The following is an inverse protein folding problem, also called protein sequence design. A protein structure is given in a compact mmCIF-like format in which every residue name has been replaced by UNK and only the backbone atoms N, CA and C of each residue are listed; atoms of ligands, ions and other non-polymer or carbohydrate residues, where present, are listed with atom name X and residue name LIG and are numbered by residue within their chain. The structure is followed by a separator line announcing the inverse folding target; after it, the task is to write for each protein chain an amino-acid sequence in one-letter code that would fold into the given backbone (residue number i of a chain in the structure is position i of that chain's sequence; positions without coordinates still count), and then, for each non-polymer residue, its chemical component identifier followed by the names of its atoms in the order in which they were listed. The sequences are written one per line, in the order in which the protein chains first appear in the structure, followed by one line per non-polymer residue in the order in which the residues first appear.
data_IF_755957030680
#
_entry.id   IF_755957030680
#
_cell.length_a   1.000
_cell.length_b   1.000
_cell.length_c   1.000
_cell.angle_alpha   90.00
_cell.angle_beta   90.00
_cell.angle_gamma   90.00
#
_symmetry.space_group_name_H-M   'P 1'
#
loop_
_entity.id
_entity.type
_entity.pdbx_description
1 polymer ?
#
# COMPACT_ATOMS: atom_id res chain seq x y z
N UNK A 1 25.42 33.74 -29.21
CA UNK A 1 24.00 34.17 -29.42
C UNK A 1 23.31 32.94 -28.77
N UNK A 2 23.00 32.37 -27.56
CA UNK A 2 22.71 31.48 -27.01
C UNK A 2 20.78 31.86 -27.36
N UNK A 3 20.10 31.03 -27.89
CA UNK A 3 18.74 30.84 -27.73
C UNK A 3 18.16 30.85 -26.15
N UNK A 4 17.33 31.62 -25.25
CA UNK A 4 16.46 30.65 -24.57
C UNK A 4 16.25 29.75 -24.30
N UNK A 5 15.72 29.27 -23.41
CA UNK A 5 14.85 27.63 -23.03
C UNK A 5 13.40 28.09 -23.44
N UNK A 6 12.80 27.28 -24.06
CA UNK A 6 11.23 27.52 -24.42
C UNK A 6 10.73 27.17 -22.60
N UNK A 7 9.86 28.24 -23.40
CA UNK A 7 8.46 28.33 -22.02
C UNK A 7 7.68 27.14 -21.65
N UNK A 8 8.19 25.99 -21.04
CA UNK A 8 6.60 24.90 -20.48
C UNK A 8 5.00 26.00 -20.25
N UNK A 9 4.64 25.47 -21.49
CA UNK A 9 3.24 25.80 -21.24
C UNK A 9 2.24 25.53 -20.03
N UNK A 10 2.37 26.31 -18.85
CA UNK A 10 1.27 26.44 -17.76
C UNK A 10 -0.13 26.01 -18.30
N UNK A 11 -0.84 24.53 -18.34
CA UNK A 11 -2.34 24.95 -18.76
C UNK A 11 -2.65 25.05 -17.17
N UNK A 12 -4.12 25.67 -17.59
CA UNK A 12 -4.78 26.60 -16.70
C UNK A 12 -6.21 25.68 -16.91
N UNK A 13 -7.01 25.19 -15.80
CA UNK A 13 -7.77 24.35 -15.38
C UNK A 13 -8.98 25.36 -15.63
N UNK A 14 -10.18 25.28 -15.93
CA UNK A 14 -11.65 25.94 -15.46
C UNK A 14 -12.23 25.13 -14.50
N UNK A 15 -12.88 25.57 -13.16
CA UNK A 15 -13.80 24.69 -12.56
C UNK A 15 -14.19 26.12 -11.75
N UNK A 16 -15.75 25.86 -11.91
CA UNK A 16 -16.85 26.98 -11.48
C UNK A 16 -16.66 28.32 -12.31
N UNK A 17 -16.19 28.59 -12.84
CA UNK A 17 -15.90 29.89 -13.87
C UNK A 17 -14.68 30.52 -13.49
N UNK A 18 -14.17 29.65 -12.34
CA UNK A 18 -12.41 30.94 -11.92
C UNK A 18 -11.27 29.90 -12.90
N UNK A 19 -10.34 30.44 -12.90
CA UNK A 19 -8.74 30.15 -13.67
C UNK A 19 -8.37 30.24 -12.05
N UNK A 20 -7.92 28.04 -12.07
CA UNK A 20 -7.61 27.67 -11.19
C UNK A 20 -5.86 27.24 -11.71
N UNK A 21 -4.82 27.15 -11.38
CA UNK A 21 -3.76 26.40 -11.18
C UNK A 21 -3.78 24.85 -11.34
N UNK A 22 -3.72 24.44 -12.29
CA UNK A 22 -4.00 22.46 -12.71
C UNK A 22 -2.62 22.41 -11.79
N UNK A 23 -2.81 21.82 -10.68
CA UNK A 23 -1.29 21.26 -9.63
C UNK A 23 -1.42 19.79 -10.71
N UNK A 24 -0.55 19.59 -11.09
CA UNK A 24 -0.46 18.23 -11.67
C UNK A 24 -0.82 17.39 -10.45
N UNK A 25 -1.19 16.13 -10.73
CA UNK A 25 -1.34 15.01 -9.92
C UNK A 25 -0.21 14.48 -9.09
N UNK A 26 -0.04 14.62 -8.15
CA UNK A 26 1.15 13.80 -7.12
C UNK A 26 1.75 12.93 -7.67
N UNK A 27 2.66 12.52 -8.41
CA UNK A 27 3.69 11.60 -9.24
C UNK A 27 3.18 10.02 -9.10
N UNK A 28 2.43 9.59 -7.94
CA UNK A 28 1.97 8.43 -8.03
C UNK A 28 0.24 8.53 -8.49
N UNK A 29 -0.32 9.54 -8.22
CA UNK A 29 -1.96 9.40 -8.36
C UNK A 29 -2.31 8.37 -9.51
N UNK A 30 -1.72 8.54 -10.88
CA UNK A 30 -2.01 7.96 -11.65
C UNK A 30 -2.61 6.42 -11.64
N UNK A 31 -1.18 6.41 -11.32
CA UNK A 31 -1.13 4.03 -10.20
C UNK A 31 -2.18 4.02 -9.60
N UNK A 32 -2.76 4.69 -9.01
CA UNK A 32 -4.26 4.47 -7.88
C UNK A 32 -5.16 4.57 -8.97
N UNK A 33 -5.22 6.02 -9.33
CA UNK A 33 -6.70 6.08 -10.42
C UNK A 33 -6.79 4.50 -11.24
N UNK A 34 -5.63 4.41 -12.25
CA UNK A 34 -5.25 2.62 -12.88
C UNK A 34 -5.95 1.65 -12.29
N UNK A 35 -5.27 1.31 -10.88
CA UNK A 35 -6.41 0.00 -10.15
C UNK A 35 -7.58 0.22 -9.76
N UNK A 36 -7.94 1.66 -9.50
CA UNK A 36 -9.18 1.86 -9.04
C UNK A 36 -10.11 1.70 -10.12
N UNK A 37 -9.69 1.68 -11.75
CA UNK A 37 -10.76 1.19 -12.55
C UNK A 37 -10.70 0.19 -13.12
N UNK A 38 -9.40 -1.51 -12.31
CA UNK A 38 -9.44 -2.74 -12.81
C UNK A 38 -10.80 -3.30 -12.42
N UNK A 39 -11.04 -4.06 -13.04
CA UNK A 39 -12.26 -5.51 -13.13
C UNK A 39 -12.41 -5.93 -11.87
N UNK A 40 -11.46 -6.38 -11.00
CA UNK A 40 -11.18 -6.98 -9.62
C UNK A 40 -12.06 -5.91 -8.84
N UNK A 41 -11.91 -4.57 -9.08
CA UNK A 41 -12.35 -3.95 -7.50
C UNK A 41 -14.00 -4.24 -7.29
N UNK A 42 -14.89 -4.75 -8.40
CA UNK A 42 -15.84 -5.65 -7.80
C UNK A 42 -15.80 -6.22 -6.83
N UNK A 43 -15.06 -7.46 -7.64
CA UNK A 43 -14.52 -8.81 -6.76
C UNK A 43 -14.34 -8.44 -5.24
N UNK A 44 -13.59 -7.33 -5.19
CA UNK A 44 -13.06 -7.09 -3.65
C UNK A 44 -14.14 -6.62 -2.78
N UNK A 45 -15.17 -5.63 -3.46
CA UNK A 45 -16.14 -4.93 -2.79
C UNK A 45 -17.29 -6.42 -2.11
N UNK A 46 -17.62 -7.07 -2.83
CA UNK A 46 -18.13 -8.09 -2.90
C UNK A 46 -17.35 -9.36 -1.61
N UNK A 47 -16.27 -9.61 -1.57
CA UNK A 47 -15.47 -10.62 -0.62
C UNK A 47 -15.47 -9.91 0.57
N UNK A 48 -15.15 -8.12 0.80
CA UNK A 48 -15.08 -7.55 1.71
C UNK A 48 -16.60 -7.66 2.48
N UNK A 49 -17.78 -7.62 1.96
CA UNK A 49 -18.72 -7.61 2.22
C UNK A 49 -19.26 -8.84 2.98
N UNK A 50 -18.99 -10.00 2.29
CA UNK A 50 -18.88 -11.17 2.46
C UNK A 50 -17.96 -11.57 4.35
N UNK A 51 -16.99 -10.87 3.98
CA UNK A 51 -16.00 -10.46 5.62
C UNK A 51 -16.81 -10.07 6.54
N UNK A 52 -16.92 -8.95 6.32
CA UNK A 52 -17.72 -8.03 7.28
C UNK A 52 -18.92 -8.36 7.92
N UNK A 53 -20.03 -9.24 7.07
CA UNK A 53 -20.59 -10.12 7.73
C UNK A 53 -20.28 -11.43 8.94
N UNK A 54 -19.16 -11.21 8.78
CA UNK A 54 -19.00 -12.56 9.99
C UNK A 54 -17.58 -12.05 10.81
N UNK A 55 -17.97 -11.74 12.13
CA UNK A 55 -16.86 -10.76 13.11
C UNK A 55 -15.59 -11.09 13.08
N UNK A 56 -15.81 -12.77 13.37
CA UNK A 56 -14.36 -13.62 13.30
C UNK A 56 -13.56 -13.68 12.31
N UNK A 57 -14.32 -13.48 10.98
CA UNK A 57 -12.98 -13.86 10.21
C UNK A 57 -13.15 -12.45 9.62
N UNK A 58 -13.81 -11.58 9.71
CA UNK A 58 -13.19 -10.33 10.05
C UNK A 58 -12.49 -9.22 10.82
N UNK A 59 -12.27 -10.16 12.38
CA UNK A 59 -11.36 -9.61 13.35
C UNK A 59 -9.51 -10.00 12.76
N UNK A 60 -9.91 -11.15 12.33
CA UNK A 60 -8.49 -11.90 11.04
C UNK A 60 -8.15 -11.57 10.35
N UNK A 61 -8.99 -10.94 9.81
CA UNK A 61 -8.46 -10.27 8.47
C UNK A 61 -7.69 -8.77 8.70
N UNK A 62 -8.25 -8.25 10.11
CA UNK A 62 -8.02 -6.78 10.30
C UNK A 62 -6.50 -7.25 11.01
N UNK A 63 -6.49 -8.59 11.02
CA UNK A 63 -4.85 -8.72 11.95
C UNK A 63 -4.54 -9.35 10.82
N UNK A 64 -4.77 -10.00 9.96
CA UNK A 64 -3.67 -10.14 8.88
C UNK A 64 -3.31 -8.51 8.07
N UNK A 65 -4.42 -7.89 7.77
CA UNK A 65 -3.54 -6.19 7.78
C UNK A 65 -2.46 -5.87 8.37
N UNK A 66 -2.50 -5.77 9.89
CA UNK A 66 -1.95 -5.45 11.12
C UNK A 66 -0.34 -5.97 11.25
N UNK A 67 -0.68 -7.35 10.52
CA UNK A 67 0.66 -7.97 10.02
C UNK A 67 1.26 -7.77 8.96
N UNK A 68 0.74 -7.59 7.76
CA UNK A 68 1.71 -6.97 6.65
C UNK A 68 2.27 -5.77 6.80
N UNK A 69 1.57 -4.71 7.71
CA UNK A 69 1.93 -3.13 8.50
C UNK A 69 3.74 -3.82 9.01
N UNK A 70 3.01 -4.17 10.02
CA UNK A 70 4.41 -5.05 10.84
C UNK A 70 5.91 -5.32 10.06
N UNK A 71 5.00 -6.47 8.67
CA UNK A 71 6.07 -6.66 7.66
C UNK A 71 6.69 -5.83 7.68
N UNK A 72 6.52 -4.82 7.25
CA UNK A 72 6.98 -3.46 6.44
C UNK A 72 7.71 -2.64 6.80
N UNK A 73 7.47 -2.52 8.64
CA UNK A 73 8.25 -2.24 9.71
C UNK A 73 9.85 -3.01 9.76
N UNK A 74 9.73 -4.17 9.61
CA UNK A 74 10.67 -5.34 9.43
C UNK A 74 11.49 -5.31 8.26
N UNK A 75 11.47 -4.66 6.79
CA UNK A 75 11.34 -4.57 5.74
C UNK A 75 12.45 -3.17 6.00
N UNK A 76 11.76 -2.27 6.27
CA UNK A 76 12.66 -0.78 6.54
C UNK A 76 13.98 -0.99 7.45
N UNK A 77 13.47 -1.54 8.20
CA UNK A 77 14.43 -1.86 9.34
C UNK A 77 15.88 -2.34 8.76
N UNK A 78 15.72 -3.39 7.49
CA UNK A 78 16.53 -4.23 7.20
C UNK A 78 17.06 -4.02 5.79
N UNK A 79 16.36 -2.89 5.37
CA UNK A 79 16.77 -2.35 3.69
C UNK A 79 17.12 -0.81 4.16
N UNK A 80 17.33 -0.02 5.05
CA UNK A 80 17.91 0.97 5.60
C UNK A 80 19.08 0.73 6.53
N UNK A 81 20.54 1.52 6.24
CA UNK A 81 21.65 1.57 7.54
C UNK A 81 21.10 2.82 7.86
N UNK A 82 21.73 2.37 9.21
CA UNK A 82 21.48 3.45 9.48
C UNK A 82 22.34 5.06 9.50
N UNK A 83 23.78 4.66 8.44
CA UNK A 83 24.28 5.98 8.19
C UNK A 83 23.32 6.43 6.96
N UNK A 84 22.38 5.96 6.33
CA UNK A 84 21.36 6.85 5.32
C UNK A 84 19.68 6.64 5.68
N UNK A 85 19.79 6.57 7.02
CA UNK A 85 18.18 6.97 7.87
C UNK A 85 17.98 8.50 8.35
N UNK A 86 17.09 8.87 7.66
CA UNK A 86 17.07 10.57 7.88
C UNK A 86 15.51 10.51 9.23
N UNK A 87 14.95 11.66 9.01
CA UNK A 87 13.83 11.70 9.81
C UNK A 87 12.45 11.59 9.43
N UNK A 88 12.61 11.30 7.99
CA UNK A 88 11.56 11.40 6.96
C UNK A 88 11.52 9.43 7.37
N UNK A 89 12.63 8.95 6.77
CA UNK A 89 12.37 7.29 7.38
C UNK A 89 12.34 6.74 8.61
N UNK A 90 12.55 8.00 9.46
CA UNK A 90 12.14 7.39 11.23
C UNK A 90 10.82 7.67 11.35
N UNK A 91 10.30 8.40 10.17
CA UNK A 91 8.93 8.96 10.85
C UNK A 91 7.83 8.08 10.18
N UNK A 92 8.33 7.73 9.05
CA UNK A 92 7.53 6.13 8.15
C UNK A 92 7.90 5.01 8.83
N UNK A 93 8.89 4.46 9.37
CA UNK A 93 8.72 3.61 10.61
C UNK A 93 7.59 3.68 11.58
N UNK A 94 7.94 4.94 12.36
CA UNK A 94 6.78 5.23 13.12
C UNK A 94 5.47 5.13 12.74
N UNK A 95 4.89 5.60 11.74
CA UNK A 95 3.74 5.45 10.58
C UNK A 95 3.30 4.23 10.52
N UNK A 96 4.08 3.51 10.32
CA UNK A 96 3.49 1.79 9.64
C UNK A 96 3.75 1.09 11.23
N UNK A 97 4.72 1.59 12.00
CA UNK A 97 4.31 0.92 13.24
C UNK A 97 3.14 1.67 14.26
N UNK A 98 2.71 2.25 13.94
CA UNK A 98 1.33 2.99 14.50
C UNK A 98 -0.14 2.15 13.72
N UNK A 99 -0.07 2.45 12.22
CA UNK A 99 -0.83 1.43 11.34
C UNK A 99 -1.30 -0.12 12.12
N UNK A 100 0.27 -0.99 12.18
CA UNK A 100 -0.10 -2.28 12.45
C UNK A 100 -0.54 -2.23 13.92
N UNK A 101 -0.28 -1.14 15.10
CA UNK A 101 -1.21 -0.99 16.46
C UNK A 101 -2.39 -0.67 16.61
N UNK A 102 -3.22 0.06 15.23
CA UNK A 102 -4.13 0.66 15.49
C UNK A 102 -5.43 -0.49 14.71
N UNK A 103 -4.74 -1.90 13.61
CA UNK A 103 -5.24 -2.08 13.24
C UNK A 103 -5.20 -3.43 14.05
N UNK A 104 -4.31 -3.55 14.66
CA UNK A 104 -3.69 -4.91 16.24
C UNK A 104 -5.09 -4.75 17.09
N UNK A 105 -5.71 -3.35 17.35
CA UNK A 105 -6.83 -2.97 18.77
C UNK A 105 -8.15 -3.15 18.45
N UNK A 106 -8.40 -2.53 17.06
CA UNK A 106 -9.27 -2.59 15.94
C UNK A 106 -9.69 -4.35 15.71
N UNK A 107 -8.54 -5.62 16.01
CA UNK A 107 -9.32 -6.55 15.43
C UNK A 107 -9.06 -7.12 16.84
N UNK A 108 -8.42 -6.96 17.73
CA UNK A 108 -8.75 -7.15 19.64
C UNK A 108 -10.34 -7.05 19.71
N UNK A 109 -10.35 -5.47 19.47
CA UNK A 109 -11.72 -4.74 19.64
C UNK A 109 -13.02 -5.93 19.37
N UNK A 110 -13.08 -6.37 17.90
CA UNK A 110 -13.88 -6.63 17.10
C UNK A 110 -13.81 -8.27 17.33
N UNK A 111 -13.02 -8.66 17.47
CA UNK A 111 -13.18 -10.43 17.81
C UNK A 111 -13.55 -10.21 19.69
N UNK A 112 -13.74 -9.43 20.28
CA UNK A 112 -14.45 -9.54 22.04
C UNK A 112 -14.32 -10.69 22.79
N UNK A 113 -14.37 -11.29 23.36
CA UNK A 113 -14.08 -12.70 23.66
C UNK A 113 -13.12 -13.77 22.88
N UNK A 114 -13.03 -13.84 21.45
CA UNK A 114 -12.32 -14.37 20.60
C UNK A 114 -11.07 -14.41 20.58
N UNK A 115 -10.70 -12.54 21.51
CA UNK A 115 -9.45 -12.21 21.40
C UNK A 115 -7.92 -13.11 20.95
N UNK A 116 -8.11 -14.73 21.80
CA UNK A 116 -7.01 -15.93 21.20
C UNK A 116 -6.94 -15.90 20.21
N UNK A 117 -8.08 -15.37 19.61
CA UNK A 117 -8.09 -16.02 18.11
C UNK A 117 -7.41 -14.71 17.15
N UNK A 118 -6.53 -13.98 17.26
CA UNK A 118 -5.99 -12.76 16.79
C UNK A 118 -4.96 -12.33 17.99
N UNK A 119 -4.54 -12.96 18.89
CA UNK A 119 -4.04 -12.49 19.88
C UNK A 119 -2.42 -12.51 19.22
N UNK A 120 -2.24 -13.07 18.32
CA UNK A 120 -0.38 -13.10 17.64
C UNK A 120 -0.54 -13.08 16.18
N UNK A 121 0.40 -12.67 15.72
CA UNK A 121 0.51 -12.75 14.20
C UNK A 121 0.62 -14.37 13.55
N UNK A 122 0.77 -15.18 14.43
CA UNK A 122 0.85 -16.40 13.96
C UNK A 122 -0.30 -16.68 12.68
N UNK A 123 0.16 -17.74 11.48
CA UNK A 123 -0.76 -18.22 10.58
C UNK A 123 -2.51 -18.73 10.81
N UNK A 124 -2.08 -19.01 12.50
CA UNK A 124 -3.83 -19.71 12.55
C UNK A 124 -4.36 -18.27 13.16
N UNK A 125 -3.56 -17.24 13.38
CA UNK A 125 -4.45 -16.01 14.07
C UNK A 125 -4.91 -14.88 12.97
N UNK A 126 -4.33 -15.39 12.03
CA UNK A 126 -4.58 -14.28 10.32
C UNK A 126 -6.14 -14.98 9.43
N UNK A 127 -6.15 -14.44 8.66
CA UNK A 127 -7.14 -14.72 7.47
C UNK A 127 -5.85 -14.78 6.55
N UNK A 128 -6.80 -16.49 5.90
CA UNK A 128 -6.07 -17.49 5.01
C UNK A 128 -4.35 -17.62 5.28
N UNK A 129 -4.02 -17.35 6.25
CA UNK A 129 -2.16 -17.94 7.28
C UNK A 129 -1.50 -16.99 6.65
N UNK A 130 -0.12 -17.57 6.53
CA UNK A 130 0.52 -16.84 5.76
C UNK A 130 0.62 -15.96 4.19
N UNK A 131 -0.53 -15.99 3.67
CA UNK A 131 -0.55 -15.55 2.40
C UNK A 131 -0.07 -14.01 1.91
N UNK A 132 -0.65 -13.25 3.47
CA UNK A 132 -0.44 -11.78 3.23
C UNK A 132 1.40 -11.34 3.41
N UNK A 133 1.97 -12.08 3.86
CA UNK A 133 3.37 -11.87 4.31
C UNK A 133 3.56 -12.60 2.70
N UNK A 134 3.74 -13.75 2.24
CA UNK A 134 3.69 -13.99 0.71
C UNK A 134 3.75 -13.27 -0.10
N UNK A 135 2.55 -12.57 -0.50
CA UNK A 135 2.08 -11.62 -1.50
C UNK A 135 3.54 -10.05 -1.18
N UNK A 136 3.61 -9.71 -0.13
CA UNK A 136 4.14 -9.03 0.16
C UNK A 136 6.19 -9.10 -0.64
N UNK A 137 6.22 -10.61 0.02
CA UNK A 137 7.58 -10.91 -0.62
C UNK A 137 7.46 -11.25 -2.08
N UNK A 138 6.48 -11.46 -2.75
CA UNK A 138 6.51 -11.66 -4.23
C UNK A 138 6.57 -10.60 -4.91
N UNK A 139 5.91 -9.20 -4.01
CA UNK A 139 6.00 -8.14 -4.93
C UNK A 139 7.92 -7.23 -4.73
N UNK A 140 8.10 -7.63 -3.40
CA UNK A 140 9.53 -7.42 -3.35
C UNK A 140 10.83 -8.38 -4.48
N UNK A 141 10.36 -9.28 -4.95
CA UNK A 141 10.91 -10.59 -5.66
C UNK A 141 10.78 -9.86 -7.01
N UNK A 142 9.50 -9.37 -7.36
CA UNK A 142 9.58 -8.43 -8.70
C UNK A 142 10.04 -7.56 -8.63
N UNK A 143 9.84 -6.41 -7.17
CA UNK A 143 11.08 -5.09 -7.82
C UNK A 143 12.49 -5.86 -8.15
N UNK A 144 12.71 -6.81 -7.32
CA UNK A 144 14.23 -6.86 -7.55
C UNK A 144 14.49 -7.90 -9.08
N UNK A 145 13.67 -8.09 -9.47
CA UNK A 145 13.92 -8.79 -11.14
C UNK A 145 14.16 -7.67 -11.92
N UNK A 146 13.05 -6.28 -11.96
CA UNK A 146 13.15 -5.17 -12.56
C UNK A 146 14.64 -4.06 -12.53
N UNK A 147 15.50 -5.16 -11.21
CA UNK A 147 16.76 -4.45 -11.30
C UNK A 147 17.90 -5.16 -12.04
N UNK A 148 17.52 -6.45 -12.21
CA UNK A 148 18.86 -6.99 -12.70
C UNK A 148 19.13 -6.78 -13.63
N UNK A 149 19.16 -6.10 -14.37
CA UNK A 149 19.95 -5.10 -15.19
C UNK A 149 21.16 -4.92 -15.26
N UNK A 150 21.12 -3.67 -14.10
CA UNK A 150 21.89 -2.59 -13.62
C UNK A 150 23.67 -3.41 -12.35
N UNK A 151 23.20 -5.05 -12.42
CA UNK A 151 24.38 -5.76 -11.70
C UNK A 151 24.20 -6.17 -10.56
N UNK A 152 24.93 -5.01 -9.87
CA UNK A 152 24.23 -5.02 -8.53
C UNK A 152 23.10 -4.58 -7.85
N UNK A 153 22.09 -5.43 -7.22
CA UNK A 153 20.63 -4.75 -6.65
C UNK A 153 21.43 -3.82 -5.74
N UNK A 154 20.67 -2.42 -5.57
CA UNK A 154 20.62 -1.79 -4.36
C UNK A 154 19.31 -2.18 -3.51
N UNK A 155 19.69 -2.64 -2.66
CA UNK A 155 18.91 -2.81 -1.80
C UNK A 155 17.84 -1.55 -1.46
N UNK A 156 18.13 -0.56 -1.50
CA UNK A 156 17.02 0.42 -0.62
C UNK A 156 16.66 0.86 -2.04
N UNK A 157 17.04 0.44 -3.41
CA UNK A 157 16.01 0.86 -4.41
C UNK A 157 15.09 -0.13 -4.60
N UNK A 158 15.28 -1.48 -4.64
CA UNK A 158 14.42 -2.37 -4.60
C UNK A 158 13.11 -2.20 -3.43
N UNK A 159 13.65 -1.43 -1.70
CA UNK A 159 12.87 -1.36 -1.28
C UNK A 159 11.66 -0.11 -1.51
N UNK A 160 12.59 0.72 -2.21
CA UNK A 160 11.55 1.90 -2.83
C UNK A 160 10.46 1.79 -3.74
N UNK A 161 10.95 0.59 -4.81
CA UNK A 161 10.10 0.18 -5.94
C UNK A 161 9.24 -0.63 -5.23
N UNK A 162 9.45 -1.56 -4.60
CA UNK A 162 8.39 -2.63 -3.72
C UNK A 162 7.23 -2.26 -3.29
N UNK A 163 7.64 -1.28 -2.30
CA UNK A 163 6.89 -0.60 -1.04
C UNK A 163 5.89 0.94 -1.63
N UNK A 164 6.20 1.28 -3.17
CA UNK A 164 5.71 2.30 -3.69
C UNK A 164 4.47 1.43 -4.52
N UNK A 165 4.70 0.53 -4.68
CA UNK A 165 3.51 -0.79 -5.12
C UNK A 165 2.46 -0.67 -4.51
N UNK A 166 3.08 -1.28 -3.38
CA UNK A 166 2.16 -1.67 -1.84
C UNK A 166 1.30 -0.80 -1.70
N UNK A 167 2.23 0.98 -1.37
CA UNK A 167 0.84 1.95 -1.35
C UNK A 167 0.45 2.21 -2.44
N UNK A 168 0.73 2.13 -3.19
CA UNK A 168 -0.64 2.37 -4.65
C UNK A 168 -1.16 1.29 -4.27
N UNK A 169 -1.36 0.35 -3.82
CA UNK A 169 -2.38 -0.45 -3.29
C UNK A 169 -3.26 -0.19 -2.21
N UNK A 170 -2.68 0.11 -1.26
CA UNK A 170 -3.10 0.28 0.21
C UNK A 170 -4.03 1.89 -0.47
N UNK A 171 -3.34 2.91 -1.07
CA UNK A 171 -4.41 4.00 -1.81
C UNK A 171 -5.38 3.51 -2.47
N UNK A 172 -5.59 2.47 -2.91
CA UNK A 172 -6.19 2.47 -3.87
C UNK A 172 -7.48 1.46 -2.98
N UNK A 173 -7.40 0.28 -2.15
CA UNK A 173 -7.92 -0.86 -1.49
C UNK A 173 -8.44 -0.05 -0.37
N UNK A 174 -7.55 0.44 0.41
CA UNK A 174 -7.99 0.95 2.08
C UNK A 174 -9.59 1.94 1.58
N UNK A 175 -9.51 2.99 0.75
CA UNK A 175 -10.66 4.02 0.83
C UNK A 175 -12.14 3.00 0.24
N UNK A 176 -11.86 1.75 -0.54
CA UNK A 176 -12.89 1.11 -0.80
C UNK A 176 -13.36 0.07 0.84
N UNK A 177 -12.39 -0.20 1.32
CA UNK A 177 -12.56 -0.98 2.65
C UNK A 177 -13.39 -0.28 3.68
N UNK A 178 -12.60 1.30 3.95
CA UNK A 178 -13.55 2.38 4.13
C UNK A 178 -15.05 2.53 4.07
N UNK A 179 -15.25 2.56 2.62
CA UNK A 179 -16.43 2.55 2.27
C UNK A 179 -17.10 1.46 2.65
N UNK A 180 -17.06 0.09 2.60
CA UNK A 180 -17.61 -1.09 3.31
C UNK A 180 -18.51 -1.16 4.58
N UNK A 181 -16.71 -0.96 5.49
CA UNK A 181 -17.16 -0.40 7.02
C UNK A 181 -17.89 0.42 7.62
N UNK A 182 -18.28 1.26 6.93
CA UNK A 182 -19.77 2.42 6.60
C UNK A 182 -21.12 1.91 6.70
N UNK A 183 -20.95 1.37 5.57
CA UNK A 183 -21.75 0.66 4.60
C UNK A 183 -22.66 -0.74 5.85
N UNK A 184 -21.63 -1.00 6.60
CA UNK A 184 -22.37 -2.02 7.62
C UNK A 184 -22.29 -1.75 8.80
N UNK A 185 -21.96 -0.16 8.76
CA UNK A 185 -21.97 0.45 10.16
C UNK A 185 -20.73 -0.03 11.32
N UNK A 186 -19.77 -1.11 10.71
CA UNK A 186 -18.95 -1.56 11.63
C UNK A 186 -18.16 -0.46 12.68
N UNK A 187 -17.67 -0.61 13.79
CA UNK A 187 -17.02 0.63 14.46
C UNK A 187 -15.61 0.68 14.03
N UNK A 188 -14.96 0.59 13.08
CA UNK A 188 -13.50 0.25 12.81
C UNK A 188 -13.57 1.38 11.52
N UNK A 189 -12.36 2.06 11.64
CA UNK A 189 -11.97 3.04 9.99
C UNK A 189 -10.57 3.19 9.80
N UNK A 190 -10.13 2.91 8.57
CA UNK A 190 -8.69 2.96 8.53
C UNK A 190 -8.12 4.32 7.89
N UNK A 191 -8.95 5.20 7.81
CA UNK A 191 -9.21 6.90 7.72
C UNK A 191 -7.72 7.19 7.55
N UNK A 192 -7.45 7.16 9.35
CA UNK A 192 -6.15 7.90 9.93
C UNK A 192 -5.21 7.43 9.04
N UNK A 193 -4.95 6.07 8.38
CA UNK A 193 -3.86 5.31 7.85
C UNK A 193 -4.02 5.96 6.69
N UNK A 194 -4.95 6.26 5.41
CA UNK A 194 -4.90 6.46 4.19
C UNK A 194 -4.14 8.48 4.54
N UNK A 195 -4.46 9.25 5.37
CA UNK A 195 -3.63 10.01 6.11
C UNK A 195 -2.03 10.46 5.77
N UNK A 196 -1.60 9.09 5.99
CA UNK A 196 -0.34 8.87 6.21
C UNK A 196 0.07 8.43 4.57
N UNK A 197 -0.14 7.68 3.77
CA UNK A 197 0.08 7.06 2.69
C UNK A 197 -0.23 7.98 2.09
N UNK A 198 -1.02 8.66 1.99
CA UNK A 198 -0.38 9.99 0.41
C UNK A 198 0.97 10.65 0.34
N UNK A 199 1.24 10.83 2.13
CA UNK A 199 2.34 11.62 2.40
C UNK A 199 4.14 10.48 2.08
N UNK A 200 3.93 9.08 2.18
CA UNK A 200 4.62 7.93 1.94
C UNK A 200 4.87 7.91 0.46
N UNK A 201 3.59 7.75 -0.28
CA UNK A 201 4.00 8.21 -1.72
C UNK A 201 4.50 8.75 -2.27
N UNK A 202 4.51 10.32 -1.95
CA UNK A 202 5.40 11.61 -2.41
C UNK A 202 6.53 11.54 -2.15
N UNK A 203 6.77 11.45 -0.75
CA UNK A 203 8.30 10.85 -0.39
C UNK A 203 9.16 9.71 -1.34
N UNK A 204 7.95 8.47 -1.26
CA UNK A 204 8.99 7.39 -2.62
C UNK A 204 9.20 7.94 -3.75
N UNK A 205 8.28 9.03 -4.36
CA UNK A 205 8.43 8.94 -5.65
C UNK A 205 9.59 10.42 -5.43
N UNK A 206 9.74 11.22 -4.75
CA UNK A 206 10.92 12.03 -4.82
C UNK A 206 12.43 11.46 -4.16
N UNK A 207 12.20 10.21 -3.77
CA UNK A 207 13.45 9.41 -3.56
C UNK A 207 13.49 8.52 -4.55
N UNK A 208 13.13 7.62 -5.51
CA UNK A 208 12.78 7.45 -6.94
C UNK A 208 13.32 8.54 -7.79
N UNK A 209 12.87 9.25 -7.98
CA UNK A 209 13.33 10.20 -8.81
C UNK A 209 14.98 10.54 -8.80
N UNK A 210 15.35 10.38 -7.80
CA UNK A 210 16.73 10.96 -7.06
C UNK A 210 17.59 9.70 -6.95
N UNK A 211 17.29 8.29 -7.43
CA UNK A 211 18.12 7.15 -6.87
C UNK A 211 18.03 6.34 -8.49
N UNK A 212 17.04 6.52 -9.19
CA UNK A 212 16.80 5.67 -10.12
C UNK A 212 15.68 6.27 -11.37
N UNK A 213 16.49 7.30 -12.53
CA UNK A 213 15.72 8.07 -13.58
C UNK A 213 14.74 7.16 -14.03
N UNK A 214 14.92 6.40 -14.50
CA UNK A 214 13.92 5.41 -15.23
C UNK A 214 12.93 4.20 -14.41
N UNK A 215 12.75 5.07 -12.99
CA UNK A 215 11.92 4.12 -12.02
C UNK A 215 10.79 3.46 -12.68
N UNK A 216 9.91 4.69 -13.47
CA UNK A 216 8.59 4.41 -13.74
C UNK A 216 8.05 3.35 -14.54
N UNK A 217 8.91 3.20 -15.65
CA UNK A 217 8.68 2.18 -16.51
C UNK A 217 9.25 0.89 -15.61
N UNK A 218 9.99 0.49 -14.63
CA UNK A 218 9.78 -0.57 -13.56
C UNK A 218 8.98 -0.34 -12.40
N UNK A 219 8.43 0.61 -12.12
CA UNK A 219 7.25 0.49 -11.12
C UNK A 219 6.10 -0.26 -11.94
N UNK A 220 5.77 0.50 -13.46
CA UNK A 220 4.72 -0.35 -14.13
C UNK A 220 4.63 -2.03 -14.42
N UNK A 221 6.22 -2.59 -14.55
CA UNK A 221 6.06 -3.98 -14.22
C UNK A 221 6.09 -4.34 -13.05
N UNK A 222 6.62 -3.86 -11.85
CA UNK A 222 6.33 -4.41 -10.54
C UNK A 222 4.53 -4.15 -10.19
N UNK A 223 3.67 -3.12 -10.94
CA UNK A 223 2.36 -3.02 -10.34
C UNK A 223 1.96 -4.23 -11.58
N UNK A 224 2.21 -4.35 -12.36
CA UNK A 224 1.65 -5.48 -13.51
C UNK A 224 1.84 -6.82 -12.82
N UNK A 225 2.75 -7.19 -12.55
CA UNK A 225 3.12 -8.55 -11.30
C UNK A 225 2.35 -8.18 -10.04
N UNK A 226 2.12 -6.82 -9.18
CA UNK A 226 1.58 -7.00 -8.04
C UNK A 226 -0.21 -7.28 -7.91
N UNK A 227 -0.63 -6.66 -9.03
CA UNK A 227 -2.02 -7.28 -9.45
C UNK A 227 -2.83 -8.40 -9.38
N UNK A 228 -1.43 -9.39 -9.87
CA UNK A 228 -1.74 -10.83 -10.29
C UNK A 228 -1.41 -11.51 -8.73
N UNK A 229 -0.18 -11.19 -7.88
CA UNK A 229 0.17 -11.58 -6.25
C UNK A 229 -1.09 -11.02 -5.88
N UNK A 230 -1.69 -10.03 -6.04
CA UNK A 230 -2.97 -9.48 -5.06
C UNK A 230 -4.04 -10.13 -5.46
N UNK A 231 -4.28 -10.66 -6.05
CA UNK A 231 -5.30 -11.36 -6.76
C UNK A 231 -5.86 -12.97 -6.04
N UNK A 232 -4.46 -13.35 -6.17
CA UNK A 232 -3.80 -14.42 -5.45
C UNK A 232 -4.11 -14.67 -4.06
N UNK A 233 -3.33 -13.50 -3.17
CA UNK A 233 -4.10 -12.88 -1.99
C UNK A 233 -5.65 -13.19 -1.75
N UNK A 234 -6.16 -12.25 -2.34
CA UNK A 234 -7.77 -12.44 -2.56
C UNK A 234 -8.48 -14.08 -2.60
N UNK A 235 -8.04 -14.47 -3.69
CA UNK A 235 -7.89 -15.88 -3.74
C UNK A 235 -7.90 -17.11 -2.58
N UNK A 236 -6.61 -17.14 -1.65
CA UNK A 236 -6.67 -17.05 -0.58
C UNK A 236 -7.34 -16.92 0.80
N UNK A 237 -7.56 -15.36 0.52
CA UNK A 237 -9.12 -15.00 1.67
C UNK A 237 -10.22 -15.21 1.42
N UNK A 238 -10.93 -15.46 0.07
CA UNK A 238 -12.09 -16.32 -0.20
C UNK A 238 -12.01 -17.84 -0.20
N UNK A 239 -11.21 -18.66 0.03
CA UNK A 239 -11.11 -19.77 0.21
C UNK A 239 -11.06 -19.97 1.86
N UNK A 240 -10.35 -19.28 2.80
CA UNK A 240 -10.48 -19.63 4.29
C UNK A 240 -11.70 -18.59 4.61
N UNK A 241 -12.92 -18.25 3.97
CA UNK A 241 -14.11 -18.29 4.28
C UNK A 241 -14.93 -19.48 4.52
#
# INVERSE_FOLDING_TARGET
MGTPPSARSRRRCLWRGRRVRCVPPAPMQQYVENMNRHPERQRQAELLDRIIRRPADHARLINTFSRMEYVGVRKMVKARRSEHLDLDGIQHMLDETIHALRLKKAALALAGEGRAAVGTFSAGDTLAGDAGEDYLQAVDHAAEATLADLGEVRTEVNYLLSSAAIEVRAESFYPLYEERLRAHGVPVSVAAILRDEDRHLAEMAARLDSALPDWRPRLEAVLDAEARFFATFLDAVEAAL
#
